data_IF_830520296737
#
_entry.id   IF_830520296737
#
_cell.length_a   1.000
_cell.length_b   1.000
_cell.length_c   1.000
_cell.angle_alpha   90.00
_cell.angle_beta   90.00
_cell.angle_gamma   90.00
#
_symmetry.space_group_name_H-M   'P 1'
#
loop_
_entity.id
_entity.type
_entity.pdbx_description
1 polymer ?
#
# COMPACT_ATOMS: atom_id res chain seq x y z
N UNK A 1 17.20 3.10 -12.02
CA UNK A 1 18.58 2.40 -10.50
C UNK A 1 18.16 1.30 -10.38
N UNK A 2 18.59 0.26 -10.02
CA UNK A 2 18.41 -1.09 -9.71
C UNK A 2 19.28 -1.19 -8.37
N UNK A 3 18.51 -1.68 -7.39
CA UNK A 3 19.03 -2.53 -5.98
C UNK A 3 18.51 -4.37 -5.70
N UNK A 4 19.24 -5.22 -5.51
CA UNK A 4 18.72 -6.40 -5.08
C UNK A 4 19.28 -6.93 -3.07
N UNK A 5 18.77 -6.91 -2.62
CA UNK A 5 18.86 -7.59 -1.38
C UNK A 5 18.19 -8.87 -1.41
N UNK A 6 19.42 -9.85 -1.61
CA UNK A 6 19.21 -11.37 -1.85
C UNK A 6 19.28 -11.86 -0.65
N UNK A 7 18.79 -13.20 -0.36
CA UNK A 7 19.41 -14.06 0.52
C UNK A 7 19.24 -13.79 1.81
N UNK A 8 18.74 -14.90 3.01
CA UNK A 8 19.09 -15.08 4.31
C UNK A 8 20.27 -14.29 5.06
N UNK A 9 20.16 -13.48 5.88
CA UNK A 9 20.48 -12.86 6.35
C UNK A 9 21.77 -12.10 5.98
N UNK A 10 20.84 -11.65 4.33
CA UNK A 10 21.17 -10.20 3.54
C UNK A 10 20.89 -8.90 4.64
N UNK A 11 21.16 -7.82 4.86
CA UNK A 11 20.25 -7.16 4.89
C UNK A 11 20.58 -5.28 4.38
N UNK A 12 20.04 -4.51 4.84
CA UNK A 12 20.02 -3.27 4.21
C UNK A 12 19.48 -2.30 5.54
N UNK A 13 20.47 -1.68 6.16
CA UNK A 13 20.00 -0.64 7.36
C UNK A 13 19.88 0.68 6.70
N UNK A 14 19.22 1.62 6.38
CA UNK A 14 18.88 3.42 6.01
C UNK A 14 19.08 3.39 7.70
N UNK A 15 19.68 3.88 8.63
CA UNK A 15 20.07 4.68 9.43
C UNK A 15 20.61 6.25 9.55
N UNK A 16 20.32 7.29 9.92
CA UNK A 16 20.75 8.12 10.47
C UNK A 16 20.25 9.68 10.91
N UNK A 17 20.67 10.47 11.69
CA UNK A 17 20.38 12.20 12.53
C UNK A 17 18.95 12.83 11.77
N UNK A 18 18.78 12.69 10.62
CA UNK A 18 17.98 13.24 10.29
C UNK A 18 16.94 12.96 8.90
N UNK A 19 15.57 12.18 9.23
CA UNK A 19 14.94 11.20 9.10
C UNK A 19 15.78 10.04 7.81
N UNK A 20 15.82 8.98 8.24
CA UNK A 20 16.13 8.08 7.14
C UNK A 20 15.41 7.07 6.00
N UNK A 21 15.48 8.21 5.20
CA UNK A 21 14.40 7.45 4.07
C UNK A 21 14.68 7.00 2.85
N UNK A 22 14.59 6.04 2.69
CA UNK A 22 14.36 4.91 1.69
C UNK A 22 13.82 5.83 0.22
N UNK A 23 14.39 6.03 -1.00
CA UNK A 23 14.07 6.83 -2.11
C UNK A 23 14.18 5.30 -2.98
N UNK A 24 12.86 4.73 -3.88
CA UNK A 24 12.58 4.01 -4.58
C UNK A 24 12.13 4.98 -6.02
N UNK A 25 12.86 5.69 -6.87
CA UNK A 25 12.67 6.76 -8.20
C UNK A 25 12.50 8.34 -7.24
N UNK A 26 13.53 8.93 -6.97
CA UNK A 26 12.76 10.23 -6.66
C UNK A 26 12.96 11.23 -7.84
N UNK A 27 13.18 11.11 -8.69
CA UNK A 27 13.17 12.15 -9.95
C UNK A 27 12.81 11.83 -11.22
N UNK A 28 13.04 10.12 -11.02
CA UNK A 28 13.15 9.14 -12.31
C UNK A 28 13.11 8.29 -11.53
N UNK A 29 13.46 6.50 -12.28
CA UNK A 29 13.22 5.27 -12.38
C UNK A 29 14.09 4.74 -11.37
N UNK A 30 13.31 3.76 -10.46
CA UNK A 30 14.22 3.19 -9.34
C UNK A 30 13.26 1.44 -9.38
N UNK A 31 13.81 0.58 -8.90
CA UNK A 31 13.89 -0.13 -8.78
C UNK A 31 14.50 -1.01 -7.42
N UNK A 32 13.47 -1.78 -6.37
CA UNK A 32 14.24 -2.47 -5.52
C UNK A 32 13.58 -3.92 -5.25
N UNK A 33 14.14 -4.94 -5.62
CA UNK A 33 13.95 -5.96 -5.16
C UNK A 33 14.65 -6.63 -4.05
N UNK A 34 13.75 -7.25 -3.07
CA UNK A 34 14.08 -7.77 -1.49
C UNK A 34 13.77 -9.36 -1.71
N UNK A 35 14.43 -10.58 -1.81
CA UNK A 35 14.47 -11.56 -1.98
C UNK A 35 15.00 -12.55 -1.22
N UNK A 36 14.36 -13.87 -2.03
CA UNK A 36 15.01 -15.37 -0.90
C UNK A 36 15.62 -14.92 0.99
N UNK A 37 14.66 -14.18 1.61
CA UNK A 37 15.09 -14.13 2.56
C UNK A 37 16.17 -12.57 3.29
N UNK A 38 16.29 -11.96 2.27
CA UNK A 38 16.95 -10.64 2.68
C UNK A 38 15.68 -9.64 3.68
N UNK A 39 16.88 -8.66 3.63
CA UNK A 39 15.90 -7.41 4.78
C UNK A 39 16.33 -6.32 4.61
N UNK A 40 15.46 -5.40 4.42
CA UNK A 40 15.52 -3.81 4.52
C UNK A 40 14.65 -2.74 5.46
N UNK A 41 15.07 -2.05 5.81
CA UNK A 41 15.04 -1.39 6.97
C UNK A 41 15.13 0.25 6.66
N UNK A 42 13.98 0.86 7.38
CA UNK A 42 14.48 2.20 7.36
C UNK A 42 13.53 3.25 7.87
N UNK A 43 13.92 4.86 8.48
CA UNK A 43 12.04 5.35 8.56
C UNK A 43 10.99 5.42 8.20
N UNK A 44 11.10 6.14 7.11
CA UNK A 44 9.99 6.35 5.67
C UNK A 44 10.44 6.01 4.56
N UNK A 45 9.47 4.85 3.69
CA UNK A 45 9.88 4.40 2.43
C UNK A 45 9.31 5.41 1.18
N UNK A 46 9.64 5.49 0.71
CA UNK A 46 8.88 6.63 -0.09
C UNK A 46 9.45 5.60 -1.97
N UNK A 47 8.14 5.04 -2.77
CA UNK A 47 8.38 4.73 -4.09
C UNK A 47 7.27 5.28 -4.79
N UNK A 48 8.34 6.29 -6.05
CA UNK A 48 8.03 6.80 -6.59
C UNK A 48 7.72 8.05 -6.30
N UNK A 49 8.66 9.22 -5.75
CA UNK A 49 8.57 10.27 -5.58
C UNK A 49 8.79 11.16 -6.74
N UNK A 50 8.05 12.72 -6.55
CA UNK A 50 7.76 12.96 -7.02
C UNK A 50 7.57 13.31 -8.87
N UNK A 51 6.67 14.78 -9.66
CA UNK A 51 6.36 14.08 -10.71
C UNK A 51 7.49 13.44 -11.69
N UNK A 52 6.82 12.52 -12.60
CA UNK A 52 6.79 11.96 -13.73
C UNK A 52 7.71 10.64 -13.25
N UNK A 53 7.83 10.77 -11.93
CA UNK A 53 9.20 9.43 -11.14
C UNK A 53 8.30 8.04 -11.17
N UNK A 54 9.25 7.14 -11.52
CA UNK A 54 8.42 5.93 -11.38
C UNK A 54 9.61 4.81 -10.12
N UNK A 55 8.51 4.12 -9.37
CA UNK A 55 9.12 3.28 -8.00
C UNK A 55 8.89 1.54 -8.15
N UNK A 56 9.56 1.06 -8.22
CA UNK A 56 9.02 0.13 -8.23
C UNK A 56 9.63 -1.13 -6.92
N UNK A 57 8.75 -1.71 -6.09
CA UNK A 57 9.69 -2.51 -4.92
C UNK A 57 8.88 -4.12 -4.77
N UNK A 58 9.49 -4.77 -5.00
CA UNK A 58 9.43 -5.85 -4.80
C UNK A 58 9.71 -6.80 -3.69
N UNK A 59 9.21 -7.21 -2.95
CA UNK A 59 9.30 -8.11 -1.59
C UNK A 59 8.51 -9.94 -1.92
N UNK A 60 9.45 -10.62 -2.13
CA UNK A 60 9.49 -11.69 -2.73
C UNK A 60 9.97 -12.97 -1.58
N UNK A 61 9.28 -14.10 -1.66
CA UNK A 61 9.41 -14.99 -1.14
C UNK A 61 9.84 -14.97 0.42
N UNK A 62 9.21 -16.29 1.16
CA UNK A 62 9.07 -16.47 2.65
C UNK A 62 10.58 -15.80 3.34
N UNK A 63 10.23 -15.10 4.44
CA UNK A 63 11.65 -14.39 5.28
C UNK A 63 12.07 -13.06 4.56
N UNK A 64 11.28 -12.80 3.25
CA UNK A 64 11.81 -11.70 2.80
C UNK A 64 11.08 -10.62 3.29
N UNK A 65 11.62 -9.21 3.80
CA UNK A 65 10.97 -8.34 4.55
C UNK A 65 11.48 -6.71 4.48
N UNK A 66 10.38 -5.75 4.48
CA UNK A 66 10.18 -5.06 4.39
C UNK A 66 9.96 -3.95 5.65
N UNK A 67 10.85 -3.30 6.16
CA UNK A 67 10.36 -2.54 7.52
C UNK A 67 10.43 -1.26 7.54
N UNK A 68 9.28 -0.53 7.91
CA UNK A 68 9.49 0.89 7.81
C UNK A 68 8.85 1.48 9.38
N UNK A 69 10.06 2.65 10.33
CA UNK A 69 9.53 2.67 11.50
C UNK A 69 8.47 4.01 11.52
N UNK A 70 8.02 4.55 10.19
CA UNK A 70 7.34 4.81 10.22
C UNK A 70 6.87 4.90 9.09
N UNK A 71 5.40 5.71 8.05
CA UNK A 71 5.29 5.83 7.08
C UNK A 71 5.61 5.43 6.02
N UNK A 72 4.86 4.89 4.76
CA UNK A 72 5.22 4.06 3.96
C UNK A 72 4.73 5.01 2.67
N UNK A 73 4.67 5.33 1.34
CA UNK A 73 4.17 5.95 0.55
C UNK A 73 4.30 5.65 -0.44
N UNK A 74 3.41 4.90 -1.63
CA UNK A 74 3.17 4.47 -2.95
C UNK A 74 2.26 5.11 -3.66
N UNK A 75 3.52 6.31 -5.09
CA UNK A 75 2.98 7.13 -5.62
C UNK A 75 3.07 8.33 -4.41
N UNK A 76 3.99 9.14 -4.79
CA UNK A 76 3.95 10.99 -3.14
C UNK A 76 4.72 11.83 -4.98
N UNK A 77 3.20 12.46 -5.59
CA UNK A 77 3.19 12.98 -6.54
C UNK A 77 3.93 11.98 -8.11
N UNK A 78 4.15 11.04 -7.78
CA UNK A 78 4.85 10.11 -9.17
C UNK A 78 4.13 8.84 -9.12
N UNK A 79 4.66 8.08 -9.72
CA UNK A 79 3.85 6.15 -9.64
C UNK A 79 5.09 5.52 -9.12
N UNK A 80 4.26 4.68 -7.75
CA UNK A 80 4.98 4.11 -7.23
C UNK A 80 4.03 2.23 -7.67
N UNK A 81 4.92 1.51 -7.39
CA UNK A 81 4.00 -0.06 -7.41
C UNK A 81 5.33 -0.77 -6.16
N UNK A 82 4.43 -1.56 -5.31
CA UNK A 82 4.62 -2.48 -4.61
C UNK A 82 3.63 -3.53 -4.58
N UNK A 83 5.15 -4.91 -4.76
CA UNK A 83 4.55 -5.78 -4.84
C UNK A 83 5.22 -6.81 -3.01
N UNK A 84 3.97 -7.30 -2.81
CA UNK A 84 4.32 -8.51 -1.44
C UNK A 84 3.95 -10.06 -1.87
N UNK A 85 4.72 -10.37 -2.17
CA UNK A 85 4.23 -12.08 -3.48
C UNK A 85 5.46 -13.18 -2.29
N UNK A 86 4.71 -14.28 -2.47
CA UNK A 86 5.07 -15.23 -2.05
C UNK A 86 5.76 -15.86 -0.44
N UNK A 87 5.02 -14.89 0.32
CA UNK A 87 5.23 -14.80 1.97
C UNK A 87 6.68 -13.85 2.50
N UNK A 88 6.47 -12.54 1.24
CA UNK A 88 7.26 -11.69 1.72
C UNK A 88 6.24 -10.90 2.45
N UNK A 89 6.86 -10.26 3.04
CA UNK A 89 6.55 -9.50 4.73
C UNK A 89 6.63 -8.10 4.58
N UNK A 90 5.96 -7.10 3.88
CA UNK A 90 6.09 -5.67 5.33
C UNK A 90 5.41 -5.14 6.00
N UNK A 91 6.29 -4.17 6.59
CA UNK A 91 5.62 -3.33 7.92
C UNK A 91 5.93 -2.04 8.01
N UNK A 92 4.72 -1.04 8.35
CA UNK A 92 4.92 0.40 8.96
C UNK A 92 4.12 0.77 9.45
N UNK A 93 4.18 2.56 10.35
CA UNK A 93 3.20 2.81 11.10
C UNK A 93 2.07 3.03 10.07
N UNK A 94 1.90 4.12 9.19
CA UNK A 94 1.29 4.57 8.14
C UNK A 94 1.16 4.16 6.73
N UNK A 95 0.14 3.69 6.09
CA UNK A 95 0.16 3.12 4.81
C UNK A 95 -0.47 4.50 4.13
N UNK A 96 -0.10 4.87 2.68
CA UNK A 96 -0.19 5.63 1.79
C UNK A 96 -0.02 4.98 0.13
N UNK A 97 -1.60 4.97 -0.43
CA UNK A 97 -1.05 4.45 -1.65
C UNK A 97 -1.95 5.86 -2.36
N UNK A 98 -1.21 6.11 -3.45
CA UNK A 98 -1.92 7.38 -4.11
C UNK A 98 -1.61 8.91 -3.28
N UNK A 99 -0.43 8.82 -2.50
CA UNK A 99 -0.27 10.24 -1.75
C UNK A 99 -0.37 11.45 -2.55
N UNK A 100 -0.61 12.62 -1.99
CA UNK A 100 -1.10 13.93 -2.31
C UNK A 100 -1.06 14.00 -3.85
N UNK A 101 -2.53 15.21 -4.24
CA UNK A 101 -2.71 15.54 -5.62
C UNK A 101 -2.40 16.93 -5.42
N UNK A 102 -1.46 17.54 -6.58
CA UNK A 102 -1.91 18.61 -7.35
C UNK A 102 -3.25 19.01 -8.03
N UNK A 103 -4.08 19.45 -6.96
CA UNK A 103 -5.23 19.81 -7.59
C UNK A 103 -5.26 20.88 -8.28
N UNK A 104 -4.16 21.50 -8.71
CA UNK A 104 -3.85 22.84 -10.06
C UNK A 104 -3.35 22.71 -11.06
N UNK A 105 -2.85 20.58 -11.43
CA UNK A 105 -2.76 20.18 -12.04
C UNK A 105 -1.61 20.28 -13.16
N UNK A 106 -0.43 21.22 -12.13
CA UNK A 106 0.92 21.30 -12.39
C UNK A 106 1.65 20.27 -12.88
N UNK A 107 1.46 19.69 -11.59
CA UNK A 107 1.54 17.63 -10.92
C UNK A 107 0.69 17.17 -11.90
N UNK A 108 1.03 16.13 -12.00
CA UNK A 108 0.50 14.81 -13.03
C UNK A 108 -0.02 13.77 -11.83
N UNK A 109 -0.75 13.65 -11.58
CA UNK A 109 -1.85 12.46 -11.12
C UNK A 109 -0.93 11.66 -10.10
N UNK A 110 -0.73 11.70 -8.69
CA UNK A 110 -0.05 10.50 -7.80
C UNK A 110 -0.55 9.31 -7.58
N UNK A 111 -0.37 8.38 -8.11
CA UNK A 111 -0.68 6.95 -8.65
C UNK A 111 0.15 6.14 -7.69
N UNK A 112 -0.75 5.37 -6.50
CA UNK A 112 -0.34 4.37 -6.02
C UNK A 112 -0.78 3.24 -6.54
N UNK A 113 0.15 1.55 -6.59
CA UNK A 113 -0.41 0.57 -6.64
C UNK A 113 0.42 -0.34 -5.90
N UNK A 114 -0.46 -1.19 -5.25
CA UNK A 114 0.12 -2.37 -4.18
C UNK A 114 -0.95 -3.28 -4.35
N UNK A 115 0.04 -4.49 -4.52
CA UNK A 115 -0.38 -5.78 -4.67
C UNK A 115 -0.13 -7.16 -3.61
N UNK A 116 -0.78 -7.61 -3.06
CA UNK A 116 -0.34 -8.28 -1.95
C UNK A 116 -0.86 -9.60 -2.46
N UNK A 117 -0.20 -10.73 -2.46
CA UNK A 117 -0.42 -11.77 -3.52
C UNK A 117 0.32 -13.28 -3.05
N UNK A 118 -0.72 -14.59 -2.65
CA UNK A 118 0.35 -15.52 -2.21
C UNK A 118 -0.18 -15.42 -0.59
N UNK A 119 -0.44 -17.08 -0.11
CA UNK A 119 -0.60 -17.46 1.39
C UNK A 119 0.96 -16.92 1.82
N UNK A 120 0.81 -16.31 3.02
CA UNK A 120 1.72 -15.74 3.98
C UNK A 120 2.23 -14.36 3.90
N UNK A 121 2.00 -13.66 2.48
CA UNK A 121 2.35 -12.71 1.98
C UNK A 121 1.69 -11.94 2.99
N UNK A 122 2.37 -10.47 3.40
CA UNK A 122 1.42 -9.80 4.62
C UNK A 122 1.90 -8.26 4.19
N UNK A 123 1.30 -7.59 4.62
CA UNK A 123 0.96 -6.10 4.40
C UNK A 123 0.76 -5.68 6.17
N UNK A 124 1.22 -5.26 7.07
CA UNK A 124 1.14 -4.35 8.35
C UNK A 124 1.17 -3.01 8.51
N UNK A 125 -0.09 -2.55 8.42
CA UNK A 125 0.08 -1.21 9.00
C UNK A 125 -0.30 -0.88 10.68
N UNK A 126 0.74 -0.53 11.52
CA UNK A 126 0.42 -0.57 13.06
C UNK A 126 -0.62 0.65 13.21
N UNK A 127 -1.37 1.67 12.11
CA UNK A 127 -1.64 2.81 12.17
C UNK A 127 -2.60 2.84 11.01
N UNK A 128 -3.12 4.00 10.22
CA UNK A 128 -4.19 4.08 9.47
C UNK A 128 -3.96 3.51 8.01
N UNK A 129 -4.27 3.03 7.55
CA UNK A 129 -3.81 2.75 5.52
C UNK A 129 -4.92 3.50 4.81
N UNK A 130 -4.42 4.38 4.24
CA UNK A 130 -4.91 5.25 3.29
C UNK A 130 -4.75 4.69 1.55
N UNK A 131 -6.20 4.32 1.10
CA UNK A 131 -5.70 4.02 -0.26
C UNK A 131 -6.41 4.92 -1.18
N UNK A 132 -5.60 5.45 -1.87
CA UNK A 132 -6.31 6.94 -2.59
C UNK A 132 -6.31 8.04 -1.35
N UNK A 133 -5.53 8.82 -1.24
CA UNK A 133 -5.61 9.33 0.39
C UNK A 133 -6.08 10.72 -0.86
N UNK A 134 -5.33 11.45 -1.34
CA UNK A 134 -5.52 13.00 -2.47
C UNK A 134 -5.13 12.94 -3.92
N UNK A 135 -4.52 11.29 -4.10
CA UNK A 135 -4.38 10.65 -5.35
C UNK A 135 -5.26 9.89 -5.83
N UNK A 136 -4.58 8.75 -6.68
CA UNK A 136 -4.88 7.45 -6.98
C UNK A 136 -4.21 6.35 -6.32
N UNK A 137 -5.28 5.48 -5.59
CA UNK A 137 -4.80 4.58 -4.91
C UNK A 137 -5.46 3.28 -5.41
N UNK A 138 -4.96 1.46 -5.91
CA UNK A 138 -5.44 0.58 -5.66
C UNK A 138 -4.42 0.02 -5.23
N UNK A 139 -5.26 -1.15 -4.27
CA UNK A 139 -4.93 -1.96 -3.42
C UNK A 139 -5.42 -3.40 -3.14
N UNK A 140 -4.56 -4.75 -4.35
CA UNK A 140 -4.86 -5.81 -4.20
C UNK A 140 -4.80 -6.84 -3.49
N UNK A 141 -5.60 -7.46 -2.63
CA UNK A 141 -5.28 -8.39 -1.85
C UNK A 141 -5.80 -10.04 -2.12
N UNK A 142 -4.67 -11.30 -2.89
CA UNK A 142 -5.07 -11.95 -3.68
C UNK A 142 -4.16 -13.28 -3.65
N UNK A 143 -5.46 -14.57 -3.44
CA UNK A 143 -4.53 -15.76 -3.38
C UNK A 143 -4.12 -16.08 -1.61
N UNK A 144 -4.83 -15.55 -1.00
CA UNK A 144 -4.63 -15.70 0.36
C UNK A 144 -3.31 -14.35 0.89
N UNK A 145 -3.04 -13.58 0.47
CA UNK A 145 -2.72 -12.47 1.10
C UNK A 145 -3.32 -11.50 2.29
N UNK A 146 -2.10 -11.18 3.28
CA UNK A 146 -3.20 -10.62 3.86
C UNK A 146 -2.52 -9.53 4.54
N UNK A 147 -3.76 -8.25 4.76
CA UNK A 147 -3.10 -6.84 4.63
C UNK A 147 -3.80 -6.55 6.41
N UNK A 148 -3.44 -5.64 7.22
CA UNK A 148 -4.10 -5.08 8.06
C UNK A 148 -3.76 -3.74 8.47
N UNK A 149 -4.37 -2.98 9.24
CA UNK A 149 -4.34 -1.90 9.63
C UNK A 149 -5.16 -1.27 10.97
N UNK A 150 -4.72 -0.55 11.81
CA UNK A 150 -6.09 0.50 12.91
C UNK A 150 -7.37 1.21 11.88
N UNK A 151 -7.38 2.00 11.13
CA UNK A 151 -8.27 2.57 10.36
C UNK A 151 -8.08 2.11 8.82
N UNK A 152 -8.88 1.94 7.86
CA UNK A 152 -8.72 2.13 6.85
C UNK A 152 -10.06 3.02 5.51
N UNK A 153 -9.29 3.62 5.22
CA UNK A 153 -9.92 4.70 4.10
C UNK A 153 -9.60 4.16 3.13
N UNK A 154 -11.21 4.75 2.15
CA UNK A 154 -10.63 3.80 0.22
C UNK A 154 -11.43 5.12 -0.22
N UNK A 155 -10.35 6.63 -0.82
CA UNK A 155 -10.94 7.31 -1.68
C UNK A 155 -10.93 8.33 -0.21
N UNK A 156 -10.08 8.91 0.32
CA UNK A 156 -10.17 9.71 1.41
C UNK A 156 -10.60 11.06 1.23
N UNK A 157 -9.74 12.23 0.32
CA UNK A 157 -9.76 13.55 0.56
C UNK A 157 -11.09 14.14 -1.12
N UNK A 158 -11.03 15.05 -1.14
CA UNK A 158 -11.79 15.64 -2.40
C UNK A 158 -10.89 15.36 -3.70
N UNK A 159 -11.61 14.76 -4.51
CA UNK A 159 -11.03 14.71 -5.95
C UNK A 159 -9.78 13.29 -5.74
N UNK A 160 -9.92 12.67 -5.08
CA UNK A 160 -9.22 11.42 -4.38
C UNK A 160 -10.03 10.15 -5.25
N UNK A 161 -9.52 9.14 -5.30
CA UNK A 161 -9.75 7.83 -6.01
C UNK A 161 -9.22 6.91 -5.42
N UNK A 162 -9.78 5.95 -4.66
CA UNK A 162 -9.45 4.77 -4.09
C UNK A 162 -9.97 2.98 -4.47
N UNK A 163 -9.53 2.09 -4.91
CA UNK A 163 -9.67 0.65 -4.93
C UNK A 163 -9.31 -0.08 -4.63
N UNK A 164 -10.20 -0.77 -3.79
CA UNK A 164 -9.71 -2.17 -3.16
C UNK A 164 -10.43 -3.22 -3.45
N UNK A 165 -9.55 -4.37 -3.88
CA UNK A 165 -9.95 -5.70 -3.98
C UNK A 165 -9.51 -6.87 -3.34
N UNK A 166 -10.35 -7.65 -2.07
CA UNK A 166 -10.24 -8.40 -1.42
C UNK A 166 -10.49 -9.80 -2.42
N UNK A 167 -9.69 -10.97 -3.09
CA UNK A 167 -10.38 -11.62 -3.53
C UNK A 167 -9.68 -13.08 -3.65
N UNK A 168 -10.39 -14.09 -3.74
CA UNK A 168 -10.18 -15.41 -3.18
C UNK A 168 -9.80 -16.21 -1.81
N UNK A 169 -10.02 -17.39 -1.29
CA UNK A 169 -9.98 -17.62 0.20
C UNK A 169 -8.86 -17.62 0.56
N UNK A 170 -9.05 -16.71 1.72
CA UNK A 170 -7.95 -17.13 2.52
C UNK A 170 -7.46 -15.09 2.53
N UNK A 171 -7.75 -14.72 1.07
CA UNK A 171 -7.69 -13.16 1.26
C UNK A 171 -8.17 -12.35 2.28
N UNK A 172 -7.38 -11.56 3.19
CA UNK A 172 -8.10 -11.00 3.99
C UNK A 172 -7.23 -8.79 4.21
N UNK A 173 -8.64 -8.29 4.45
CA UNK A 173 -7.69 -7.21 5.11
C UNK A 173 -8.89 -6.97 6.22
N UNK A 174 -7.80 -6.61 7.27
CA UNK A 174 -8.53 -6.25 8.32
C UNK A 174 -8.09 -5.31 9.41
N UNK A 175 -9.19 -4.15 9.73
CA UNK A 175 -8.96 -2.90 10.32
C UNK A 175 -9.65 -3.54 11.94
N UNK A 176 -8.97 -2.88 12.85
CA UNK A 176 -9.14 -2.96 13.82
C UNK A 176 -9.91 -2.05 14.77
N UNK A 177 -10.72 -0.87 13.95
CA UNK A 177 -11.30 0.36 14.46
C UNK A 177 -12.18 0.36 13.00
N UNK A 178 -11.73 1.60 12.03
CA UNK A 178 -12.90 2.04 11.08
C UNK A 178 -12.12 1.32 9.92
N UNK A 179 -13.07 1.54 9.03
CA UNK A 179 -13.22 1.41 7.55
C UNK A 179 -14.15 2.43 6.48
N UNK A 180 -13.77 2.79 6.12
CA UNK A 180 -14.19 4.04 5.11
C UNK A 180 -14.20 3.90 3.52
N UNK A 181 -15.15 3.87 3.39
CA UNK A 181 -15.73 3.67 1.25
C UNK A 181 -16.11 5.24 0.98
N UNK A 182 -15.27 5.77 0.52
CA UNK A 182 -15.23 7.06 -0.14
C UNK A 182 -16.17 7.91 1.09
N UNK A 183 -14.85 8.30 2.02
CA UNK A 183 -14.65 9.74 2.80
C UNK A 183 -14.98 10.89 2.45
N UNK A 184 -14.07 11.26 1.64
CA UNK A 184 -14.71 12.77 0.80
C UNK A 184 -14.23 12.54 -0.52
N UNK A 185 -13.41 11.51 -1.10
CA UNK A 185 -13.22 11.07 -2.61
C UNK A 185 -14.12 10.11 -2.85
N UNK A 186 -14.00 9.38 -3.77
CA UNK A 186 -14.75 8.27 -4.55
C UNK A 186 -13.54 6.60 -4.26
N UNK A 187 -14.61 6.56 -3.50
CA UNK A 187 -13.91 4.77 -2.76
C UNK A 187 -15.21 3.78 -3.07
N UNK A 188 -13.91 2.74 -3.54
CA UNK A 188 -14.39 1.15 -4.25
C UNK A 188 -13.70 0.28 -3.44
N UNK A 189 -14.62 -1.17 -2.79
CA UNK A 189 -13.98 -2.14 -2.16
C UNK A 189 -15.08 -3.41 -3.02
N UNK A 190 -14.29 -4.15 -3.85
CA UNK A 190 -14.43 -5.67 -3.63
C UNK A 190 -14.01 -6.62 -2.91
N UNK A 191 -15.46 -7.39 -2.89
CA UNK A 191 -15.11 -8.61 -2.01
C UNK A 191 -15.48 -9.73 -2.78
N UNK A 192 -14.47 -10.48 -3.39
CA UNK A 192 -15.28 -11.77 -3.88
C UNK A 192 -14.30 -13.04 -3.76
N UNK A 193 -14.77 -13.93 -4.39
CA UNK A 193 -14.46 -15.63 -4.56
C UNK A 193 -13.44 -15.83 -3.11
N UNK A 194 -14.68 -15.47 -1.80
CA UNK A 194 -14.62 -16.25 -0.75
C UNK A 194 -13.53 -14.99 -0.33
N UNK A 195 -12.98 -13.96 -0.76
CA UNK A 195 -12.33 -12.76 0.45
C UNK A 195 -12.98 -12.39 1.48
N UNK A 196 -11.99 -11.90 2.37
CA UNK A 196 -12.95 -11.72 3.74
C UNK A 196 -12.55 -9.79 3.91
N UNK A 197 -13.29 -9.05 4.53
CA UNK A 197 -12.55 -7.88 4.92
C UNK A 197 -13.77 -7.80 6.65
N UNK A 198 -12.87 -7.47 7.39
CA UNK A 198 -13.54 -6.66 9.12
C UNK A 198 -12.84 -5.69 9.72
N UNK A 199 -13.88 -4.98 10.51
CA UNK A 199 -13.86 -3.55 10.99
C UNK A 199 -14.64 -3.59 12.13
N UNK A 200 -14.53 -2.70 12.47
CA UNK A 200 -15.56 -2.58 14.02
C UNK A 200 -16.52 -1.39 13.83
N UNK A 201 -16.36 -0.21 12.71
CA UNK A 201 -16.88 0.50 12.34
C UNK A 201 -16.41 0.75 10.80
N UNK A 202 -17.97 0.24 10.44
CA UNK A 202 -17.59 0.36 8.64
C UNK A 202 -18.66 2.09 8.34
N UNK A 203 -18.14 2.78 7.38
CA UNK A 203 -19.28 3.47 6.85
C UNK A 203 -18.73 3.78 5.28
N UNK A 204 -19.47 4.08 4.72
CA UNK A 204 -20.06 4.22 2.93
C UNK A 204 -20.36 5.13 2.47
N UNK A 205 -19.70 6.22 1.87
CA UNK A 205 -20.14 7.53 1.46
C UNK A 205 -20.14 8.40 2.55
N UNK A 206 -19.28 8.51 2.97
CA UNK A 206 -19.18 9.69 4.19
C UNK A 206 -18.64 11.14 3.79
N UNK A 207 -18.84 12.33 4.52
CA UNK A 207 -18.46 13.45 4.27
C UNK A 207 -19.38 13.90 2.77
N UNK A 208 -18.31 14.52 1.90
CA UNK A 208 -18.75 14.62 0.45
C UNK A 208 -18.43 13.51 -0.15
N UNK A 209 -17.95 12.78 0.05
CA UNK A 209 -17.59 11.45 -0.65
C UNK A 209 -18.50 10.30 -1.52
N UNK A 210 -18.13 9.30 -2.23
CA UNK A 210 -19.36 8.29 -3.07
C UNK A 210 -18.54 6.98 -2.66
N UNK A 211 -18.78 6.38 -1.70
CA UNK A 211 -18.62 5.20 -1.64
C UNK A 211 -19.26 3.91 -2.21
N UNK A 212 -18.42 2.67 -2.87
CA UNK A 212 -18.94 1.59 -3.45
C UNK A 212 -18.41 0.27 -2.52
N UNK A 213 -19.45 -0.76 -2.11
CA UNK A 213 -18.69 -1.33 -2.04
C UNK A 213 -19.42 -2.80 -2.57
N UNK A 214 -19.29 -4.18 -2.98
CA UNK A 214 -19.55 -4.97 -3.92
C UNK A 214 -19.29 -6.46 -2.99
N UNK A 215 -19.72 -7.23 -2.40
CA UNK A 215 -19.47 -8.65 -2.33
C UNK A 215 -20.24 -9.70 -2.87
N UNK A 216 -19.28 -10.31 -3.04
CA UNK A 216 -19.82 -11.75 -4.28
C UNK A 216 -18.82 -12.88 -3.88
N UNK A 217 -19.92 -14.16 -3.91
CA UNK A 217 -19.39 -15.42 -3.42
C UNK A 217 -19.83 -15.78 -1.98
N UNK A 218 -19.70 -17.13 -1.88
CA UNK A 218 -19.75 -18.37 -1.17
C UNK A 218 -19.08 -18.01 0.01
N UNK A 219 -19.41 -17.26 0.98
CA UNK A 219 -19.03 -16.91 2.33
C UNK A 219 -19.28 -18.27 3.01
#
# INVERSE_FOLDING_TARGET
GEVTVDGSGSTWTISGYHHPELYVGYYGQGTLNITNGGAVSNTHGNIGFWASSTGEVTVDGSGSTWTNSGSLYVGSYGQGTLNITDGGTVSNTKGYIGYHSDSTGYWPDSTGEVTVDGSGSTWTNSDDLYVGDEGQGTLNITNGGVVSSTSGYIGDDSGSTGEVTVDGSGSTWTNSDRLYVGNYGQGTLNITNGGAVSNTYGRIGYGSGSGVVTVDGSG
#
